data_IF_088945631974
#
_entry.id   IF_088945631974
#
_cell.length_a   1.000
_cell.length_b   1.000
_cell.length_c   1.000
_cell.angle_alpha   90.00
_cell.angle_beta   90.00
_cell.angle_gamma   90.00
#
_symmetry.space_group_name_H-M   'P 1'
#
loop_
_entity.id
_entity.type
_entity.pdbx_description
1 polymer ?
#
# COMPACT_ATOMS: atom_id res chain seq x y z
N UNK A 1 -14.03 -3.03 -13.86
CA UNK A 1 -13.51 -2.88 -12.56
C UNK A 1 -12.17 -3.79 -12.60
N UNK A 2 -11.36 -3.02 -13.03
CA UNK A 2 -9.71 -4.06 -12.92
C UNK A 2 -9.49 -3.89 -11.39
N UNK A 3 -9.31 -5.06 -10.84
CA UNK A 3 -8.73 -5.34 -9.64
C UNK A 3 -7.11 -4.86 -9.71
N UNK A 4 -6.52 -3.90 -10.02
CA UNK A 4 -5.48 -3.60 -9.80
C UNK A 4 -5.46 -2.37 -9.46
N UNK A 5 -4.78 -2.07 -8.42
CA UNK A 5 -4.73 -0.93 -7.22
C UNK A 5 -3.90 -0.28 -8.45
N UNK A 6 -4.03 0.63 -9.55
CA UNK A 6 -2.66 1.70 -9.68
C UNK A 6 -1.69 2.59 -8.72
N UNK A 7 -0.45 2.40 -8.96
CA UNK A 7 0.37 2.90 -8.25
C UNK A 7 0.20 4.51 -7.95
N UNK A 8 -0.70 5.29 -9.16
CA UNK A 8 -1.32 6.41 -9.03
C UNK A 8 -2.03 6.61 -8.40
N UNK A 9 -3.07 5.61 -8.31
CA UNK A 9 -4.22 5.73 -7.69
C UNK A 9 -4.57 6.80 -6.31
N UNK A 10 -3.20 6.45 -5.07
CA UNK A 10 -3.50 7.04 -3.67
C UNK A 10 -3.30 8.03 -3.92
N UNK A 11 -1.59 8.49 -4.33
CA UNK A 11 -0.93 10.08 -4.63
C UNK A 11 -1.55 10.77 -5.28
N UNK A 12 -2.31 10.65 -6.63
CA UNK A 12 -3.27 11.31 -7.05
C UNK A 12 -4.39 11.54 -6.44
N UNK A 13 -5.54 11.00 -5.16
CA UNK A 13 -6.21 11.96 -4.48
C UNK A 13 -5.46 12.79 -2.91
N UNK A 14 -4.88 12.21 -3.02
CA UNK A 14 -3.62 12.63 -1.83
C UNK A 14 -3.61 14.40 -2.32
N UNK A 15 -2.84 14.72 -3.82
CA UNK A 15 -3.00 15.50 -4.43
C UNK A 15 -3.89 16.46 -4.72
N UNK A 16 -4.87 15.77 -5.42
CA UNK A 16 -6.39 16.26 -5.67
C UNK A 16 -6.52 17.23 -4.62
N UNK A 17 -6.68 16.60 -3.23
CA UNK A 17 -7.04 16.94 -2.07
C UNK A 17 -6.41 17.97 -1.30
N UNK A 18 -5.24 18.22 -1.76
CA UNK A 18 -4.43 19.60 -1.56
C UNK A 18 -4.31 20.53 -2.31
N UNK A 19 -4.37 20.29 -3.90
CA UNK A 19 -4.63 21.42 -4.33
C UNK A 19 -6.16 22.03 -4.36
N UNK A 20 -7.51 21.67 -3.86
CA UNK A 20 -8.45 21.55 -3.33
C UNK A 20 -8.69 22.72 -1.88
N UNK A 21 -7.49 22.22 -0.88
CA UNK A 21 -7.81 22.41 -0.21
C UNK A 21 -6.66 23.67 0.76
N UNK A 22 -5.12 24.01 0.30
CA UNK A 22 -4.35 24.38 0.73
C UNK A 22 -4.38 25.96 -0.11
N UNK A 23 -4.46 25.24 -1.36
CA UNK A 23 -4.88 26.76 -2.70
C UNK A 23 -5.34 27.57 -2.21
N UNK A 24 -5.12 28.96 -2.64
CA UNK A 24 -5.96 30.27 -2.91
C UNK A 24 -7.08 29.67 -3.99
N UNK A 25 -8.32 30.63 -3.97
CA UNK A 25 -9.06 30.37 -5.47
C UNK A 25 -9.12 31.02 -6.66
N UNK A 26 -7.89 31.75 -6.46
CA UNK A 26 -6.81 32.14 -8.09
C UNK A 26 -6.04 30.86 -8.28
N UNK A 27 -5.30 30.32 -7.22
CA UNK A 27 -4.90 29.06 -7.66
C UNK A 27 -5.25 27.65 -8.26
N UNK A 28 -6.76 27.73 -7.38
CA UNK A 28 -7.45 26.66 -7.43
C UNK A 28 -7.74 26.68 -9.05
N UNK A 29 -8.83 28.07 -9.20
CA UNK A 29 -9.10 28.27 -10.60
C UNK A 29 -7.86 27.67 -12.00
N UNK A 30 -6.69 27.81 -11.48
CA UNK A 30 -5.61 27.70 -12.17
C UNK A 30 -5.63 26.12 -12.54
N UNK A 31 -5.06 25.41 -11.29
CA UNK A 31 -4.69 24.21 -11.09
C UNK A 31 -5.27 22.40 -10.95
N UNK A 32 -6.70 23.11 -10.52
CA UNK A 32 -7.38 21.77 -10.10
C UNK A 32 -8.07 21.54 -11.43
N UNK A 33 -8.25 22.25 -12.40
CA UNK A 33 -8.65 22.04 -13.65
C UNK A 33 -8.11 20.99 -14.44
N UNK A 34 -6.68 21.60 -14.60
CA UNK A 34 -5.60 21.64 -15.13
C UNK A 34 -5.36 19.57 -15.09
N UNK A 35 -5.46 19.46 -13.39
CA UNK A 35 -5.25 18.17 -12.76
C UNK A 35 -6.49 16.96 -13.19
N UNK A 36 -7.74 17.77 -12.84
CA UNK A 36 -8.87 17.18 -13.19
C UNK A 36 -9.04 16.71 -14.75
N UNK A 37 -8.36 17.19 -15.88
CA UNK A 37 -7.98 17.02 -17.36
C UNK A 37 -7.12 16.37 -17.22
N UNK A 38 -6.48 15.49 -16.60
CA UNK A 38 -5.10 14.85 -16.66
C UNK A 38 -3.90 15.52 -17.21
N UNK A 39 -4.26 16.55 -17.14
CA UNK A 39 -2.99 17.85 -18.07
C UNK A 39 -1.60 17.21 -16.95
N UNK A 40 -1.96 17.18 -15.97
CA UNK A 40 -0.65 17.68 -14.87
C UNK A 40 -1.11 15.95 -13.97
N UNK A 41 0.05 15.56 -13.56
CA UNK A 41 -0.42 14.05 -12.74
C UNK A 41 0.52 14.72 -11.57
N UNK A 42 0.42 14.45 -10.55
CA UNK A 42 0.38 14.65 -9.25
C UNK A 42 0.82 14.02 -8.23
N UNK A 43 1.82 14.13 -7.01
CA UNK A 43 1.87 13.31 -5.84
C UNK A 43 2.60 13.75 -4.91
N UNK A 44 2.46 13.86 -3.56
CA UNK A 44 2.55 14.11 -2.13
C UNK A 44 3.72 13.91 -1.79
N UNK A 45 4.85 14.91 -1.78
CA UNK A 45 6.17 14.79 -1.03
C UNK A 45 6.64 15.23 0.21
N UNK A 46 5.97 14.49 1.17
CA UNK A 46 6.46 14.46 2.64
C UNK A 46 7.71 13.70 3.16
N UNK A 47 7.74 12.43 3.02
CA UNK A 47 8.60 11.34 3.56
C UNK A 47 9.97 11.73 3.04
N UNK A 48 10.96 11.39 3.98
CA UNK A 48 12.54 11.49 3.85
C UNK A 48 13.18 10.38 3.67
N UNK A 49 14.09 10.41 3.47
CA UNK A 49 15.06 8.96 4.14
C UNK A 49 15.20 9.32 5.32
N UNK A 50 15.89 10.32 6.13
CA UNK A 50 16.08 10.44 7.10
C UNK A 50 14.43 10.56 8.22
N UNK A 51 13.41 10.75 7.81
CA UNK A 51 12.02 11.47 8.29
C UNK A 51 11.30 11.13 7.73
N UNK A 52 10.50 10.16 8.64
CA UNK A 52 8.98 9.77 8.20
C UNK A 52 8.30 9.94 9.09
N UNK A 53 7.81 9.41 10.47
CA UNK A 53 6.83 9.71 11.29
C UNK A 53 7.48 11.73 12.00
N UNK A 54 8.63 12.11 12.12
CA UNK A 54 8.64 13.44 12.57
C UNK A 54 8.83 14.58 11.41
N UNK A 55 7.86 14.86 10.79
CA UNK A 55 7.41 16.15 9.79
C UNK A 55 7.92 17.46 10.01
N UNK A 56 8.70 17.82 11.46
CA UNK A 56 9.11 18.89 11.85
C UNK A 56 10.56 18.85 11.80
N UNK A 57 10.83 18.00 11.78
CA UNK A 57 12.45 17.34 11.29
C UNK A 57 12.71 17.59 9.80
N UNK A 58 11.98 18.32 8.85
CA UNK A 58 12.28 18.34 7.61
C UNK A 58 13.50 18.68 7.12
N UNK A 59 14.17 18.26 6.43
CA UNK A 59 15.63 19.06 6.20
C UNK A 59 15.37 20.08 4.70
N UNK A 60 14.49 19.29 3.90
CA UNK A 60 14.37 20.75 2.54
C UNK A 60 14.08 21.71 3.08
N UNK A 61 14.55 22.65 2.26
CA UNK A 61 14.68 23.95 2.19
C UNK A 61 13.70 24.43 1.33
N UNK A 62 12.96 25.58 1.41
CA UNK A 62 12.37 26.38 0.64
C UNK A 62 12.65 27.99 0.68
N UNK A 63 13.55 28.41 -0.18
CA UNK A 63 14.12 29.83 0.18
C UNK A 63 13.69 30.84 -0.71
N UNK A 64 13.16 32.15 -0.55
CA UNK A 64 12.79 33.21 -1.08
C UNK A 64 13.87 33.65 -1.82
N UNK A 65 14.19 33.92 -3.18
CA UNK A 65 15.03 35.12 -4.04
C UNK A 65 13.89 35.85 -4.46
N UNK A 66 14.50 37.10 -3.84
CA UNK A 66 13.99 38.66 -3.71
C UNK A 66 14.41 38.95 -5.17
N UNK A 67 15.27 38.71 -5.77
CA UNK A 67 16.05 39.39 -7.14
C UNK A 67 14.78 38.60 -7.71
N UNK A 68 14.65 36.96 -8.03
CA UNK A 68 14.09 36.62 -9.15
C UNK A 68 12.19 36.43 -8.45
N UNK A 69 11.80 36.92 -7.76
CA UNK A 69 10.39 36.48 -7.18
C UNK A 69 10.35 35.01 -7.32
N UNK A 70 11.25 33.75 -7.22
CA UNK A 70 11.04 32.73 -6.97
C UNK A 70 11.91 31.69 -5.83
N UNK A 71 10.54 30.64 -5.31
CA UNK A 71 11.32 30.06 -4.37
C UNK A 71 12.00 28.35 -4.86
N UNK A 72 13.41 29.00 -4.18
CA UNK A 72 14.45 27.76 -4.02
C UNK A 72 14.24 26.80 -3.87
N UNK A 73 13.61 25.65 -3.93
CA UNK A 73 13.82 24.32 -3.31
C UNK A 73 15.30 23.51 -3.52
N UNK A 74 15.54 23.13 -1.90
CA UNK A 74 16.73 22.22 -2.22
C UNK A 74 16.51 20.95 -1.01
N UNK A 75 17.46 20.06 -1.30
CA UNK A 75 17.77 18.78 -0.52
C UNK A 75 18.79 18.95 -0.07
N UNK A 76 19.62 19.68 1.24
CA UNK A 76 20.82 19.65 1.54
C UNK A 76 21.86 18.79 1.92
N UNK A 77 21.11 17.30 1.93
CA UNK A 77 21.67 16.25 2.34
C UNK A 77 20.89 15.09 1.86
N UNK A 78 21.98 13.78 1.80
CA UNK A 78 21.28 12.73 0.90
C UNK A 78 19.61 12.02 2.16
N UNK A 79 19.96 12.65 2.98
CA UNK A 79 18.95 12.18 4.48
C UNK A 79 17.55 13.13 4.51
N UNK A 80 18.15 14.66 3.47
CA UNK A 80 16.64 14.99 2.92
C UNK A 80 15.99 14.67 1.29
N UNK A 81 16.59 13.36 1.66
CA UNK A 81 16.11 13.30 -0.16
C UNK A 81 14.61 12.66 0.11
N UNK A 82 13.43 12.88 -0.56
CA UNK A 82 12.28 12.41 -0.29
C UNK A 82 12.08 10.80 -0.85
N UNK A 83 11.61 10.05 0.15
CA UNK A 83 11.45 8.67 -0.30
C UNK A 83 9.98 8.23 0.11
N UNK A 84 9.89 6.93 -0.18
CA UNK A 84 8.41 6.37 -0.40
C UNK A 84 7.47 6.81 -1.32
N UNK A 85 8.28 8.11 -2.43
CA UNK A 85 7.26 8.59 -3.35
C UNK A 85 6.61 7.78 -4.48
N UNK A 86 4.83 7.61 -3.93
CA UNK A 86 4.50 6.26 -5.09
C UNK A 86 4.06 7.44 -6.58
N UNK A 87 3.65 6.95 -7.64
CA UNK A 87 4.07 7.50 -8.56
C UNK A 87 4.94 8.63 -9.57
N UNK A 88 6.14 9.32 -8.43
CA UNK A 88 7.33 9.71 -8.77
C UNK A 88 8.17 9.09 -9.38
N UNK A 89 8.60 7.92 -9.60
CA UNK A 89 9.21 7.56 -10.09
C UNK A 89 9.24 7.45 -12.15
N UNK A 90 7.85 7.29 -12.10
CA UNK A 90 7.64 7.27 -13.80
C UNK A 90 6.49 7.96 -14.50
N UNK A 91 5.39 8.50 -13.41
CA UNK A 91 4.17 8.87 -13.91
C UNK A 91 4.35 10.64 -14.00
N UNK A 92 4.31 11.05 -12.19
CA UNK A 92 4.38 12.38 -11.98
C UNK A 92 4.99 13.32 -12.79
N UNK A 93 3.94 14.62 -12.93
CA UNK A 93 4.77 15.94 -13.89
C UNK A 93 4.95 16.68 -12.78
N UNK A 94 4.09 16.82 -11.72
CA UNK A 94 4.36 17.79 -10.57
C UNK A 94 4.20 16.97 -9.18
N UNK A 95 4.90 17.78 -8.21
CA UNK A 95 4.65 17.29 -7.14
C UNK A 95 4.39 18.51 -6.22
N UNK A 96 3.76 18.12 -4.89
CA UNK A 96 3.68 19.21 -3.66
C UNK A 96 4.88 18.76 -2.57
N UNK A 97 5.98 19.74 -2.63
CA UNK A 97 7.11 19.49 -1.87
C UNK A 97 6.51 20.01 -0.41
N UNK A 98 7.03 19.09 0.44
CA UNK A 98 6.76 19.39 2.20
C UNK A 98 8.36 20.02 1.97
N UNK A 99 8.69 21.63 2.61
CA UNK A 99 10.17 22.03 2.82
C UNK A 99 9.69 23.00 3.66
N UNK A 100 10.82 23.24 4.59
CA UNK A 100 11.13 24.41 5.86
C UNK A 100 11.33 25.92 4.72
N UNK A 101 10.55 26.99 4.97
CA UNK A 101 10.31 28.29 4.21
C UNK A 101 11.47 28.86 4.64
N UNK A 102 12.15 29.62 4.56
CA UNK A 102 12.86 30.53 4.91
C UNK A 102 12.67 32.29 3.82
N UNK A 103 12.99 32.70 4.30
CA UNK A 103 12.35 34.35 4.01
C UNK A 103 13.56 35.20 4.89
N UNK A 104 14.77 35.85 4.16
CA UNK A 104 15.22 36.76 4.97
C UNK A 104 16.57 36.65 5.74
N UNK A 105 16.87 34.96 5.58
CA UNK A 105 17.55 34.00 6.88
C UNK A 105 16.40 33.70 8.08
N UNK A 106 14.94 34.34 8.31
CA UNK A 106 14.41 33.65 9.20
C UNK A 106 13.24 32.33 8.41
N UNK A 107 13.34 31.32 9.28
CA UNK A 107 12.80 30.12 9.36
C UNK A 107 11.08 29.99 9.62
N UNK A 108 10.28 30.08 9.07
CA UNK A 108 8.73 30.44 9.19
C UNK A 108 8.13 28.60 9.53
N UNK A 109 9.40 27.82 9.14
CA UNK A 109 8.31 26.24 9.21
C UNK A 109 8.15 25.81 8.04
N UNK A 110 7.07 24.40 8.18
CA UNK A 110 7.13 23.73 7.17
C UNK A 110 5.93 24.16 6.39
N UNK A 111 6.06 24.44 5.16
CA UNK A 111 5.08 24.97 4.05
C UNK A 111 5.17 23.81 2.66
N UNK A 112 3.80 24.22 1.83
CA UNK A 112 3.84 23.10 0.66
C UNK A 112 4.17 23.99 -0.47
N UNK A 113 5.14 23.22 -1.72
CA UNK A 113 4.96 24.10 -2.59
C UNK A 113 4.70 23.17 -3.74
N UNK A 114 4.00 23.76 -4.69
CA UNK A 114 3.73 22.47 -5.75
C UNK A 114 4.89 23.33 -7.21
N UNK A 115 5.58 22.12 -7.29
CA UNK A 115 6.88 21.96 -8.11
C UNK A 115 6.52 20.96 -9.61
N UNK A 116 7.33 21.49 -10.71
CA UNK A 116 6.90 21.10 -11.94
C UNK A 116 8.12 19.83 -11.65
N UNK A 117 8.28 18.42 -12.22
CA UNK A 117 8.95 17.55 -12.06
C UNK A 117 9.87 17.20 -13.34
N UNK A 118 8.43 17.15 -14.25
CA UNK A 118 8.97 16.80 -15.69
C UNK A 118 8.51 17.18 -16.40
N UNK A 119 9.12 17.99 -17.76
CA UNK A 119 8.20 18.32 -18.88
C UNK A 119 7.10 17.91 -19.46
N UNK A 120 6.43 18.66 -19.53
CA UNK A 120 4.72 18.56 -20.22
C UNK A 120 5.13 17.81 -21.87
N UNK A 121 5.79 17.77 -22.12
CA UNK A 121 5.50 17.57 -23.88
C UNK A 121 7.04 15.75 -24.23
N UNK A 122 7.90 16.30 -22.70
CA UNK A 122 8.91 15.30 -23.59
C UNK A 122 8.90 14.14 -22.68
N UNK A 123 8.40 14.43 -20.63
CA UNK A 123 8.35 13.92 -19.97
C UNK A 123 9.56 13.46 -19.02
N UNK A 124 10.41 14.48 -19.57
CA UNK A 124 12.10 14.20 -19.13
C UNK A 124 12.03 15.52 -17.59
N UNK A 125 12.71 14.74 -17.00
CA UNK A 125 13.34 15.11 -15.53
C UNK A 125 13.77 17.06 -15.60
N UNK A 126 13.13 17.86 -15.36
CA UNK A 126 13.19 19.47 -15.61
C UNK A 126 14.59 19.64 -14.83
N UNK A 127 15.20 20.74 -15.00
CA UNK A 127 16.92 20.82 -14.73
C UNK A 127 16.75 20.60 -13.03
N UNK A 128 17.97 20.38 -12.48
CA UNK A 128 17.69 20.12 -11.16
C UNK A 128 17.01 19.54 -9.98
N UNK A 129 16.23 18.33 -10.73
CA UNK A 129 15.63 17.93 -10.34
C UNK A 129 15.59 16.43 -10.95
N UNK A 130 16.29 15.42 -9.86
CA UNK A 130 16.99 13.61 -9.64
C UNK A 130 15.67 12.78 -9.14
N UNK A 131 15.63 11.91 -9.83
CA UNK A 131 14.40 10.72 -8.91
C UNK A 131 14.95 9.29 -9.47
N UNK A 132 14.69 9.09 -8.61
CA UNK A 132 15.41 6.87 -8.88
C UNK A 132 14.25 6.23 -8.55
N UNK A 133 14.00 5.23 -9.25
CA UNK A 133 12.88 4.41 -8.97
C UNK A 133 13.80 2.72 -7.77
N UNK A 134 12.88 3.16 -6.53
CA UNK A 134 13.24 2.42 -5.39
C UNK A 134 12.81 0.63 -5.71
N UNK A 135 12.70 -0.09 -6.66
CA UNK A 135 12.94 -1.39 -6.31
C UNK A 135 11.28 -1.64 -6.27
N UNK A 136 11.46 -2.93 -6.19
CA UNK A 136 10.12 -3.70 -5.81
C UNK A 136 9.56 -3.57 -4.30
N UNK A 137 8.32 -2.70 -4.16
CA UNK A 137 7.64 -2.75 -3.15
C UNK A 137 6.98 -3.30 -2.21
N UNK A 138 6.94 -3.87 -0.82
CA UNK A 138 5.58 -4.68 -0.12
C UNK A 138 5.12 -3.45 0.57
N UNK A 139 3.87 -2.91 0.21
CA UNK A 139 2.25 -2.06 0.36
C UNK A 139 2.38 -1.81 1.73
N UNK A 140 2.40 -0.99 2.34
CA UNK A 140 1.50 -0.01 3.23
C UNK A 140 1.44 1.56 4.08
N UNK A 141 0.43 2.11 4.01
CA UNK A 141 0.31 3.39 4.29
C UNK A 141 -0.36 4.25 5.40
N UNK A 142 -0.70 5.56 6.03
CA UNK A 142 -0.74 5.65 7.14
C UNK A 142 -2.26 6.66 6.67
N UNK A 143 -3.09 7.23 7.52
CA UNK A 143 -3.81 7.83 7.71
C UNK A 143 -3.84 9.06 8.90
N UNK A 144 -4.42 10.68 8.88
CA UNK A 144 -4.47 11.27 10.08
C UNK A 144 -5.74 11.90 9.68
N UNK A 145 -6.30 11.73 11.15
CA UNK A 145 -8.04 12.41 10.90
C UNK A 145 -8.27 13.39 11.89
N UNK A 146 -7.55 12.89 13.29
CA UNK A 146 -8.34 13.32 14.35
C UNK A 146 -7.37 14.35 15.34
N UNK A 147 -6.56 14.89 14.89
CA UNK A 147 -6.07 16.21 15.83
C UNK A 147 -5.86 17.32 15.11
N UNK A 148 -6.73 18.32 15.85
CA UNK A 148 -6.45 19.71 14.91
C UNK A 148 -5.93 20.84 15.86
N UNK A 149 -5.52 22.19 14.93
CA UNK A 149 -5.24 23.03 15.45
C UNK A 149 -6.03 24.24 14.58
N UNK A 150 -7.05 24.67 15.74
CA UNK A 150 -7.42 26.15 15.31
C UNK A 150 -7.01 27.63 14.61
N UNK A 151 -7.26 28.30 14.62
CA UNK A 151 -6.66 29.72 13.96
C UNK A 151 -6.37 30.55 14.56
N UNK A 152 -6.57 30.48 16.06
CA UNK A 152 -6.47 31.19 17.12
C UNK A 152 -5.06 30.98 17.85
N UNK A 153 -4.59 29.32 17.33
CA UNK A 153 -3.52 28.53 17.69
C UNK A 153 -3.74 27.72 18.62
N UNK A 154 -4.88 27.66 19.32
CA UNK A 154 -5.04 26.90 20.24
C UNK A 154 -5.46 25.51 19.48
N UNK A 155 -4.40 24.25 19.97
CA UNK A 155 -4.13 22.97 20.00
C UNK A 155 -5.61 22.23 20.44
N UNK A 156 -6.34 21.99 19.50
CA UNK A 156 -7.50 20.69 20.22
C UNK A 156 -6.95 19.54 20.53
N UNK A 157 -6.70 18.99 21.95
CA UNK A 157 -5.83 17.88 21.91
C UNK A 157 -7.33 16.72 21.48
N UNK A 158 -7.08 15.49 20.85
CA UNK A 158 -8.24 14.14 20.46
C UNK A 158 -9.13 14.35 21.76
N UNK A 159 -10.25 14.34 21.72
CA UNK A 159 -11.20 13.89 22.71
C UNK A 159 -10.90 12.60 23.40
N UNK A 160 -10.68 11.74 22.81
CA UNK A 160 -9.94 10.45 23.42
C UNK A 160 -8.35 10.23 23.15
N UNK A 161 -7.37 9.81 23.76
CA UNK A 161 -6.06 9.60 23.47
C UNK A 161 -5.69 8.22 23.02
N UNK A 162 -6.53 7.59 23.18
CA UNK A 162 -6.87 6.02 22.66
C UNK A 162 -7.24 5.69 20.43
N UNK A 163 -8.05 7.28 20.03
CA UNK A 163 -8.75 7.23 19.09
C UNK A 163 -7.24 6.68 17.92
N UNK A 164 -6.38 6.61 18.25
CA UNK A 164 -4.90 6.06 17.26
C UNK A 164 -5.03 4.63 16.85
N UNK A 165 -5.61 4.42 17.96
CA UNK A 165 -5.95 2.82 18.01
C UNK A 165 -7.22 2.25 17.04
N UNK A 166 -8.04 2.82 16.89
CA UNK A 166 -9.23 2.58 16.10
C UNK A 166 -9.22 2.53 15.19
N UNK A 167 -8.37 2.70 14.09
CA UNK A 167 -7.53 2.56 12.61
C UNK A 167 -6.54 1.70 12.86
N UNK A 168 -5.64 1.51 13.29
CA UNK A 168 -4.57 0.53 13.72
C UNK A 168 -5.49 -1.34 13.54
N UNK A 169 -6.84 -1.13 14.68
CA UNK A 169 -7.38 -2.26 14.99
C UNK A 169 -8.19 -2.62 13.66
N UNK A 170 -9.17 -1.38 13.08
CA UNK A 170 -9.90 -1.65 11.80
C UNK A 170 -9.16 -2.22 10.65
N UNK A 171 -7.82 -1.81 10.65
CA UNK A 171 -6.67 -2.30 9.24
C UNK A 171 -6.64 -3.40 9.60
N UNK A 172 -6.17 -3.87 10.80
CA UNK A 172 -6.10 -5.34 11.04
C UNK A 172 -6.93 -6.37 10.96
N UNK A 173 -7.93 -5.89 11.54
CA UNK A 173 -9.25 -6.40 10.52
C UNK A 173 -9.60 -6.92 9.75
N UNK A 174 -9.53 -6.12 9.16
CA UNK A 174 -9.17 -6.33 7.07
C UNK A 174 -8.07 -7.21 6.80
N UNK A 175 -6.95 -7.52 7.27
CA UNK A 175 -5.80 -7.90 7.00
C UNK A 175 -5.74 -9.62 6.78
N UNK A 176 -6.59 -9.96 8.21
CA UNK A 176 -6.64 -10.53 8.63
C UNK A 176 -7.81 -11.63 7.00
N UNK A 177 -8.42 -10.74 6.47
CA UNK A 177 -9.58 -11.70 5.71
C UNK A 177 -8.45 -11.62 4.19
N UNK A 178 -7.78 -10.76 3.94
CA UNK A 178 -7.37 -10.28 2.15
C UNK A 178 -6.21 -11.26 2.88
N UNK A 179 -5.19 -11.46 3.82
CA UNK A 179 -4.47 -12.56 3.26
C UNK A 179 -4.46 -14.27 3.53
N UNK A 180 -5.52 -14.36 3.98
CA UNK A 180 -6.10 -15.81 3.82
C UNK A 180 -7.02 -15.91 1.87
N UNK A 181 -7.63 -15.06 1.81
CA UNK A 181 -7.93 -15.42 0.28
C UNK A 181 -6.55 -15.22 -0.92
N UNK A 182 -5.88 -14.32 -0.48
CA UNK A 182 -4.53 -14.82 -1.04
C UNK A 182 -3.90 -15.95 -0.75
N UNK A 183 -3.94 -16.55 0.18
CA UNK A 183 -3.27 -18.05 0.43
C UNK A 183 -4.44 -19.00 0.14
N UNK A 184 -5.47 -18.99 -0.12
CA UNK A 184 -6.84 -19.63 -0.53
C UNK A 184 -6.74 -19.62 -2.36
N UNK A 185 -6.33 -18.35 -3.13
CA UNK A 185 -5.74 -18.44 -4.43
C UNK A 185 -5.11 -19.59 -4.79
N UNK A 186 -3.49 -19.08 -4.15
CA UNK A 186 -2.17 -20.37 -4.24
C UNK A 186 -2.77 -21.60 -3.81
N UNK A 187 -3.92 -21.93 -2.78
CA UNK A 187 -3.79 -23.20 -2.57
C UNK A 187 -4.85 -23.89 -3.76
N UNK A 188 -5.78 -22.94 -4.31
CA UNK A 188 -6.39 -23.61 -5.63
C UNK A 188 -5.54 -24.28 -7.01
N UNK A 189 -4.91 -23.24 -6.98
CA UNK A 189 -4.03 -23.22 -7.96
C UNK A 189 -2.01 -24.90 -7.45
N UNK A 190 -2.04 -24.56 -6.51
CA UNK A 190 -1.73 -25.98 -6.22
C UNK A 190 -2.48 -27.03 -6.51
N UNK A 191 -3.82 -27.06 -5.86
CA UNK A 191 -4.47 -28.40 -6.31
C UNK A 191 -5.13 -28.85 -7.59
N UNK A 192 -5.33 -27.84 -8.69
CA UNK A 192 -5.28 -27.84 -9.92
C UNK A 192 -3.95 -28.56 -10.97
N UNK A 193 -2.76 -27.63 -10.49
CA UNK A 193 -1.53 -28.15 -10.30
C UNK A 193 -1.10 -29.73 -10.40
N UNK A 194 -1.47 -30.21 -8.97
CA UNK A 194 -0.94 -31.42 -8.28
C UNK A 194 -2.01 -32.66 -9.13
N UNK A 195 -3.30 -31.70 -9.60
CA UNK A 195 -4.34 -33.20 -10.16
C UNK A 195 -3.44 -33.11 -11.88
N UNK A 196 -3.13 -32.16 -12.04
CA UNK A 196 -3.38 -32.37 -13.47
C UNK A 196 -1.53 -33.10 -13.57
N UNK A 197 -0.76 -32.98 -12.94
CA UNK A 197 0.87 -33.43 -12.89
C UNK A 197 0.74 -34.50 -12.57
N UNK A 198 1.27 -35.23 -13.30
CA UNK A 198 1.82 -37.13 -13.01
C UNK A 198 2.83 -37.10 -12.62
N UNK A 199 3.41 -37.89 -11.77
CA UNK A 199 4.64 -38.46 -11.40
C UNK A 199 4.73 -39.94 -10.82
N UNK A 200 5.70 -40.36 -11.63
CA UNK A 200 6.34 -41.63 -11.00
C UNK A 200 4.70 -42.74 -10.80
N UNK A 201 5.33 -43.88 -10.64
CA UNK A 201 4.10 -45.48 -10.47
C UNK A 201 4.15 -45.43 -9.07
N UNK A 202 2.51 -46.13 -8.75
CA UNK A 202 2.09 -46.35 -7.28
C UNK A 202 2.81 -47.77 -6.94
N UNK A 203 3.08 -49.13 -8.60
CA UNK A 203 3.42 -49.88 -8.30
C UNK A 203 4.45 -50.09 -9.54
N UNK A 204 5.47 -51.10 -9.75
CA UNK A 204 6.36 -51.44 -10.52
C UNK A 204 5.66 -51.69 -11.92
N UNK A 205 4.47 -52.74 -11.91
CA UNK A 205 3.80 -52.93 -12.78
C UNK A 205 2.60 -51.62 -13.63
N UNK A 206 2.79 -50.66 -13.23
CA UNK A 206 1.73 -50.36 -13.37
C UNK A 206 2.33 -49.29 -14.74
N UNK A 207 1.33 -48.61 -16.18
CA UNK A 207 2.03 -48.75 -16.99
C UNK A 207 1.88 -47.10 -16.96
N UNK A 208 1.00 -46.39 -16.62
CA UNK A 208 0.65 -44.92 -16.18
C UNK A 208 1.22 -44.59 -14.71
N UNK A 209 1.85 -43.16 -14.98
CA UNK A 209 1.90 -42.41 -13.81
C UNK A 209 0.75 -41.73 -13.26
N UNK A 210 0.89 -41.55 -11.47
CA UNK A 210 -0.72 -41.73 -10.86
C UNK A 210 -0.46 -39.69 -10.79
N UNK A 211 -1.49 -39.04 -10.86
CA UNK A 211 -1.80 -37.60 -10.42
C UNK A 211 -0.97 -37.56 -8.87
N UNK A 212 0.21 -36.66 -8.54
CA UNK A 212 0.86 -35.95 -7.66
C UNK A 212 -0.04 -35.66 -6.43
N UNK A 213 -1.39 -35.20 -7.06
CA UNK A 213 -2.31 -34.93 -5.42
C UNK A 213 -2.57 -36.44 -4.59
N UNK A 214 -2.49 -37.72 -5.86
CA UNK A 214 -2.86 -39.01 -4.67
C UNK A 214 -1.45 -39.21 -3.87
N UNK A 215 -0.76 -38.44 -3.37
CA UNK A 215 0.72 -39.16 -2.62
C UNK A 215 -0.23 -38.26 -1.60
N UNK A 216 -0.25 -39.40 -0.57
CA UNK A 216 -0.45 -38.66 1.01
C UNK A 216 0.02 -37.45 1.35
N UNK A 217 1.43 -37.01 1.22
CA UNK A 217 2.18 -35.98 1.52
C UNK A 217 1.93 -35.02 1.01
N UNK A 218 1.36 -35.25 -0.37
CA UNK A 218 0.97 -33.26 -0.95
C UNK A 218 -0.57 -33.16 -0.80
N UNK A 219 -1.26 -34.37 -1.07
CA UNK A 219 -2.73 -34.21 -0.58
C UNK A 219 -2.78 -33.90 1.29
N UNK A 220 -2.37 -34.09 1.59
CA UNK A 220 -2.06 -33.62 3.33
C UNK A 220 -1.22 -32.11 3.43
N UNK A 221 -0.77 -31.64 2.70
CA UNK A 221 -0.16 -30.56 2.24
C UNK A 221 -1.15 -28.93 1.88
N UNK A 222 -2.19 -29.51 1.04
CA UNK A 222 -2.79 -28.94 0.01
C UNK A 222 -3.88 -28.66 0.62
N UNK A 223 -4.66 -30.00 1.23
CA UNK A 223 -6.20 -29.88 1.84
C UNK A 223 -6.21 -29.51 3.10
N UNK A 224 -5.05 -29.20 4.30
CA UNK A 224 -4.84 -28.59 5.45
C UNK A 224 -4.59 -27.05 5.08
N UNK A 225 -3.70 -26.63 4.30
CA UNK A 225 -3.43 -25.20 3.41
C UNK A 225 -4.83 -24.64 3.50
N UNK A 226 -6.09 -25.45 2.77
CA UNK A 226 -7.31 -25.46 2.42
C UNK A 226 -7.97 -25.19 3.40
N UNK A 227 -8.37 -25.78 4.56
CA UNK A 227 -9.16 -26.11 5.30
C UNK A 227 -8.79 -24.58 6.44
N UNK A 228 -7.47 -24.31 6.95
CA UNK A 228 -7.04 -23.39 7.04
C UNK A 228 -7.17 -22.10 6.56
N UNK A 229 -7.59 -21.52 5.49
CA UNK A 229 -7.62 -20.60 4.87
C UNK A 229 -8.70 -20.22 5.11
N UNK A 230 -9.87 -21.21 4.71
CA UNK A 230 -11.32 -20.99 4.72
C UNK A 230 -11.31 -20.57 6.46
N UNK A 231 -10.87 -21.37 7.47
CA UNK A 231 -11.17 -21.37 8.77
C UNK A 231 -10.77 -19.74 9.65
N UNK A 232 -9.32 -19.21 8.38
CA UNK A 232 -8.87 -17.89 8.77
C UNK A 232 -10.03 -16.79 8.34
N UNK A 233 -10.44 -17.02 6.93
CA UNK A 233 -11.44 -16.35 6.43
C UNK A 233 -12.76 -15.67 7.21
N UNK A 234 -13.42 -16.97 7.61
CA UNK A 234 -14.60 -16.81 8.53
C UNK A 234 -14.30 -16.25 9.91
N UNK A 235 -13.06 -16.74 10.75
CA UNK A 235 -12.10 -15.17 11.93
C UNK A 235 -12.23 -13.81 11.40
N UNK A 236 -11.79 -14.15 9.82
CA UNK A 236 -11.56 -12.40 9.61
C UNK A 236 -13.09 -11.90 9.32
N UNK A 237 -13.78 -12.25 8.81
CA UNK A 237 -15.11 -11.91 8.57
C UNK A 237 -15.61 -11.63 10.04
N UNK A 238 -15.23 -12.83 11.34
CA UNK A 238 -16.26 -12.74 12.70
C UNK A 238 -15.39 -10.95 13.27
N UNK A 239 -14.46 -11.18 13.26
CA UNK A 239 -13.19 -9.95 13.88
C UNK A 239 -13.89 -8.32 13.07
N UNK A 240 -14.12 -8.25 11.76
CA UNK A 240 -14.30 -7.27 11.01
C UNK A 240 -16.07 -6.86 11.01
N UNK A 241 -16.59 -7.68 11.72
CA UNK A 241 -17.81 -7.32 12.09
C UNK A 241 -18.33 -7.09 13.51
N UNK A 242 -16.77 -7.41 14.21
CA UNK A 242 -17.16 -6.98 16.00
C UNK A 242 -16.50 -5.25 15.86
N UNK A 243 -15.61 -5.35 14.56
CA UNK A 243 -14.81 -3.68 14.47
C UNK A 243 -15.76 -2.84 13.78
N UNK A 244 -16.79 -3.38 12.86
CA UNK A 244 -17.89 -2.35 12.26
C UNK A 244 -18.91 -1.98 13.99
N UNK A 245 -19.08 -2.95 14.75
CA UNK A 245 -20.08 -2.60 15.51
C UNK A 245 -19.56 -1.79 16.71
N UNK A 246 -18.50 -2.35 17.06
CA UNK A 246 -17.37 -1.35 17.86
C UNK A 246 -17.50 -0.22 17.29
N UNK A 247 -17.24 0.25 16.11
CA UNK A 247 -17.18 1.82 15.33
C UNK A 247 -18.61 2.56 15.68
N UNK A 248 -19.83 1.56 15.73
CA UNK A 248 -21.04 2.29 15.66
C UNK A 248 -21.14 2.67 16.56
N UNK A 249 -21.09 1.86 18.13
CA UNK A 249 -20.76 2.11 19.28
C UNK A 249 -20.41 3.03 19.90
N UNK A 250 -18.76 3.34 19.25
CA UNK A 250 -18.50 4.04 19.88
C UNK A 250 -18.94 5.32 18.87
N UNK A 251 -19.02 5.98 17.92
CA UNK A 251 -20.09 6.72 17.54
C UNK A 251 -21.21 7.26 17.92
N UNK A 252 -21.77 6.46 18.70
CA UNK A 252 -22.94 6.80 19.44
C UNK A 252 -23.07 7.26 20.65
N UNK A 253 -22.03 6.38 21.62
CA UNK A 253 -22.19 6.22 22.94
C UNK A 253 -20.63 7.41 23.22
N UNK A 254 -19.29 7.33 22.44
CA UNK A 254 -18.27 7.53 23.13
C UNK A 254 -17.86 6.47 23.77
N UNK A 255 -18.30 5.62 24.40
CA UNK A 255 -17.79 4.29 25.01
C UNK A 255 -16.40 3.67 24.15
N UNK A 256 -15.25 3.57 25.21
CA UNK A 256 -14.62 2.62 24.26
C UNK A 256 -14.23 1.09 25.60
N UNK A 257 -15.19 0.94 26.30
CA UNK A 257 -14.60 -0.27 27.03
C UNK A 257 -14.10 -1.96 26.28
N UNK A 258 -14.83 -1.91 25.06
CA UNK A 258 -14.47 -3.05 24.27
C UNK A 258 -12.97 -2.62 23.29
N UNK A 259 -12.22 -1.49 23.40
CA UNK A 259 -11.68 -0.87 22.46
C UNK A 259 -9.93 -2.05 22.95
N UNK A 260 -9.82 -2.56 24.18
CA UNK A 260 -8.86 -3.46 24.31
C UNK A 260 -8.98 -4.66 23.84
N UNK A 261 -10.15 -5.58 24.14
CA UNK A 261 -10.38 -6.89 23.89
C UNK A 261 -10.27 -6.62 22.32
N UNK A 262 -10.89 -5.89 21.57
CA UNK A 262 -10.71 -5.87 20.02
C UNK A 262 -9.19 -6.03 19.82
N UNK A 263 -8.54 -4.95 20.23
CA UNK A 263 -7.75 -4.91 19.70
C UNK A 263 -6.52 -5.93 19.68
N UNK A 264 -6.33 -6.96 20.86
CA UNK A 264 -6.36 -8.17 21.19
C UNK A 264 -6.12 -9.20 20.31
N UNK A 265 -7.42 -9.33 19.82
CA UNK A 265 -8.35 -10.20 18.59
C UNK A 265 -7.47 -9.93 17.65
N UNK A 266 -7.46 -8.60 17.24
CA UNK A 266 -7.25 -7.68 15.80
C UNK A 266 -5.72 -8.01 15.33
N UNK A 267 -4.49 -8.09 16.78
CA UNK A 267 -2.93 -8.57 16.39
C UNK A 267 -3.24 -9.92 16.60
N UNK A 268 -3.38 -10.74 17.10
CA UNK A 268 -3.51 -11.98 17.09
C UNK A 268 -3.73 -12.84 15.79
N UNK A 269 -4.96 -12.32 15.12
CA UNK A 269 -5.72 -12.79 13.76
C UNK A 269 -4.81 -12.23 12.69
N UNK A 270 -4.26 -10.62 12.53
CA UNK A 270 -3.66 -10.53 11.63
C UNK A 270 -2.20 -11.12 11.70
N UNK A 271 -1.34 -10.94 13.30
CA UNK A 271 -0.09 -12.09 13.17
C UNK A 271 0.23 -13.02 12.49
N UNK A 272 -1.26 -14.08 13.02
CA UNK A 272 -1.53 -15.31 12.61
C UNK A 272 -1.63 -15.69 10.97
N UNK A 273 -2.65 -14.78 10.61
CA UNK A 273 -3.06 -14.90 9.53
C UNK A 273 -1.81 -14.71 8.07
N UNK A 274 -0.52 -13.93 8.95
CA UNK A 274 0.06 -13.49 7.98
C UNK A 274 0.86 -14.57 7.75
N UNK A 275 1.37 -15.37 8.91
CA UNK A 275 2.21 -15.98 8.81
C UNK A 275 2.32 -17.17 8.27
N UNK A 276 0.67 -17.52 8.70
CA UNK A 276 -0.09 -18.75 7.91
C UNK A 276 0.23 -18.61 6.34
N UNK A 277 -0.91 -17.79 5.92
CA UNK A 277 -0.69 -16.81 4.85
C UNK A 277 1.14 -17.13 3.98
N UNK A 278 1.75 -16.61 4.93
CA UNK A 278 3.22 -16.58 3.92
C UNK A 278 3.74 -17.51 4.01
N UNK A 279 3.93 -18.83 4.88
CA UNK A 279 4.47 -20.11 4.84
C UNK A 279 3.63 -20.73 4.12
N UNK A 280 2.00 -21.04 3.75
CA UNK A 280 1.46 -21.62 3.31
C UNK A 280 1.44 -21.31 1.38
N UNK A 281 1.01 -20.18 1.38
CA UNK A 281 2.16 -19.67 -0.03
C UNK A 281 3.04 -20.80 -0.88
N UNK A 282 4.65 -20.78 0.27
CA UNK A 282 5.72 -21.22 -0.17
C UNK A 282 5.16 -22.40 -0.65
N UNK A 283 4.56 -23.26 0.72
CA UNK A 283 4.35 -24.58 0.33
C UNK A 283 3.26 -25.01 -0.47
N UNK A 284 2.54 -24.09 -0.74
CA UNK A 284 1.77 -24.22 -2.36
C UNK A 284 2.96 -24.25 -3.73
N UNK A 285 3.93 -23.15 -3.59
CA UNK A 285 4.89 -23.07 -4.54
C UNK A 285 5.67 -24.37 -4.30
N UNK A 286 6.35 -24.88 -3.50
CA UNK A 286 7.13 -26.58 -3.46
C UNK A 286 5.92 -27.25 -3.64
N UNK A 287 5.02 -27.49 -3.39
CA UNK A 287 3.64 -28.76 -3.90
C UNK A 287 4.13 -28.46 -5.16
N UNK A 288 4.11 -27.47 -5.94
CA UNK A 288 3.61 -27.38 -7.76
C UNK A 288 5.49 -27.76 -8.46
N UNK A 289 6.51 -28.08 -7.11
CA UNK A 289 7.70 -28.60 -7.74
C UNK A 289 8.49 -27.57 -8.77
N UNK A 290 9.56 -28.16 -9.48
CA UNK A 290 10.52 -27.35 -10.59
C UNK A 290 9.63 -26.06 -10.97
N UNK A 291 8.06 -26.67 -11.75
CA UNK A 291 7.70 -25.64 -12.21
C UNK A 291 7.06 -24.61 -11.22
N UNK A 292 7.03 -24.83 -9.96
CA UNK A 292 6.69 -23.55 -9.54
C UNK A 292 7.58 -22.56 -8.80
N UNK A 293 8.63 -23.26 -9.23
CA UNK A 293 9.98 -22.15 -9.67
C UNK A 293 10.08 -21.01 -10.68
N UNK A 294 9.01 -21.45 -12.11
CA UNK A 294 8.86 -20.86 -13.02
C UNK A 294 7.91 -19.75 -12.79
N UNK A 295 8.56 -18.56 -13.95
CA UNK A 295 7.28 -17.64 -13.57
C UNK A 295 6.22 -17.77 -13.56
N UNK A 296 5.67 -18.87 -13.85
CA UNK A 296 4.28 -19.60 -13.79
C UNK A 296 3.93 -19.49 -12.11
N UNK A 297 4.95 -20.26 -11.16
CA UNK A 297 5.14 -20.47 -10.37
C UNK A 297 4.76 -18.85 -9.26
N UNK A 298 5.29 -17.91 -9.49
CA UNK A 298 5.11 -16.82 -8.99
C UNK A 298 3.81 -15.83 -9.36
N UNK A 299 3.00 -16.46 -10.13
CA UNK A 299 1.63 -16.14 -10.07
C UNK A 299 0.75 -15.55 -8.70
N UNK A 300 1.43 -16.21 -7.49
CA UNK A 300 0.79 -16.07 -6.06
C UNK A 300 1.63 -15.34 -5.12
N UNK A 301 2.92 -15.33 -5.25
CA UNK A 301 3.37 -14.34 -4.37
C UNK A 301 2.84 -12.89 -4.77
N UNK A 302 2.37 -12.62 -5.95
CA UNK A 302 1.25 -11.26 -6.34
C UNK A 302 0.27 -12.15 -6.94
N UNK A 303 -0.92 -11.86 -6.65
CA UNK A 303 -2.37 -12.25 -6.88
C UNK A 303 -2.44 -12.20 -8.26
N UNK A 304 -1.63 -12.53 -9.28
CA UNK A 304 -1.91 -12.36 -10.90
C UNK A 304 -2.85 -13.66 -11.53
N UNK A 305 -3.72 -13.72 -11.76
CA UNK A 305 -4.20 -14.99 -12.48
C UNK A 305 -5.13 -14.55 -13.53
N UNK A 306 -4.41 -13.73 -14.46
CA UNK A 306 -5.53 -13.22 -15.72
C UNK A 306 -5.00 -13.25 -16.94
N UNK A 307 -3.38 -13.81 -17.51
CA UNK A 307 -2.91 -14.22 -18.60
C UNK A 307 -3.13 -15.32 -19.58
N UNK A 308 -3.95 -16.17 -18.71
CA UNK A 308 -3.80 -18.12 -19.46
C UNK A 308 -4.90 -17.85 -20.39
N UNK A 309 -5.09 -16.59 -20.45
CA UNK A 309 -6.78 -16.43 -21.45
C UNK A 309 -6.27 -16.68 -23.39
N UNK A 310 -4.93 -15.72 -23.18
CA UNK A 310 -4.39 -15.16 -24.17
C UNK A 310 -2.99 -15.89 -24.84
N UNK A 311 -2.79 -16.70 -24.72
CA UNK A 311 -1.61 -17.71 -25.12
C UNK A 311 -1.73 -19.29 -25.32
N UNK A 312 -2.50 -19.81 -25.72
CA UNK A 312 -2.73 -20.67 -26.39
C UNK A 312 -3.97 -21.00 -27.48
N UNK A 313 -3.31 -20.14 -28.35
CA UNK A 313 -3.36 -19.48 -29.73
C UNK A 313 -2.32 -19.25 -30.41
N UNK A 314 -1.38 -20.01 -30.52
CA UNK A 314 -0.31 -19.53 -30.83
C UNK A 314 0.31 -21.11 -31.06
N UNK A 315 0.21 -22.53 -31.72
CA UNK A 315 0.76 -23.35 -31.94
C UNK A 315 -0.18 -24.18 -32.60
#
# INVERSE_FOLDING_TARGET
MTDWMMPIHPQFRIFMSNLERQMSDEQKSIWVPKAERFEILGCYYQTKLGHGSNVRGIETTAILDEDSDEVILNSPTLSSTKYWLGAAGVCATHGIVVARLFIRGHGYGTHLFLTQLRDLDTHQLCTGVEIYELGPKVFQGMLARNAQVLRDGTYVKPKNTKHSYGLMVSVRALMAEITAWDLLKAVVVAYHYTKFRQQFKKDSTDKNEVAVFDNTSVRYRVLHLLATATAVIVVGHSIKKADDEYTATMLQTGSTSELEDLHLQTVSAKTYSTEVASRGVETCRIACGGHGYSGFGRMYAHGECSDLRRRQLCH
#
